data_IF_685358515098
#
_entry.id   IF_685358515098
#
_cell.length_a   1.000
_cell.length_b   1.000
_cell.length_c   1.000
_cell.angle_alpha   90.00
_cell.angle_beta   90.00
_cell.angle_gamma   90.00
#
_symmetry.space_group_name_H-M   'P 1'
#
loop_
_entity.id
_entity.type
_entity.pdbx_description
1 polymer ?
#
# COMPACT_ATOMS: atom_id res chain seq x y z
N UNK A 1 -22.54 -31.01 10.92
CA UNK A 1 -21.36 -30.79 12.25
C UNK A 1 -20.85 -29.67 12.28
N UNK A 2 -20.41 -28.67 11.29
CA UNK A 2 -19.89 -27.54 11.19
C UNK A 2 -20.61 -26.56 11.21
N UNK A 3 -21.49 -26.37 10.91
CA UNK A 3 -22.46 -25.32 11.36
C UNK A 3 -22.49 -25.32 12.92
N UNK A 4 -23.22 -26.07 13.64
CA UNK A 4 -23.63 -25.99 15.17
C UNK A 4 -22.07 -25.78 15.65
N UNK A 5 -20.81 -26.39 15.15
CA UNK A 5 -19.85 -25.65 16.16
C UNK A 5 -19.42 -23.98 15.49
N UNK A 6 -19.66 -23.74 14.68
CA UNK A 6 -18.94 -22.20 14.49
C UNK A 6 -19.77 -21.10 14.51
N UNK A 7 -21.45 -21.51 14.40
CA UNK A 7 -22.25 -20.73 15.09
C UNK A 7 -22.33 -20.29 16.24
N UNK A 8 -21.53 -20.96 17.67
CA UNK A 8 -21.03 -20.70 18.75
C UNK A 8 -20.38 -19.49 18.93
N UNK A 9 -19.48 -19.00 17.70
CA UNK A 9 -18.56 -18.08 17.72
C UNK A 9 -19.51 -16.90 17.26
N UNK A 10 -19.95 -15.89 18.40
CA UNK A 10 -20.90 -14.61 17.83
C UNK A 10 -19.92 -13.51 19.19
N UNK A 11 -20.52 -12.50 18.98
CA UNK A 11 -20.75 -11.30 19.70
C UNK A 11 -22.00 -11.54 20.95
N UNK A 12 -21.92 -11.27 21.51
CA UNK A 12 -23.17 -11.37 22.85
C UNK A 12 -23.73 -9.99 23.17
N UNK A 13 -24.89 -9.50 23.08
CA UNK A 13 -25.69 -8.30 23.39
C UNK A 13 -24.76 -7.96 25.12
N UNK A 14 -25.23 -6.53 24.94
CA UNK A 14 -25.03 -5.87 26.44
C UNK A 14 -25.81 -6.51 27.65
N UNK A 15 -26.90 -7.19 27.74
CA UNK A 15 -27.70 -8.03 28.58
C UNK A 15 -26.81 -8.95 28.31
N UNK A 16 -26.28 -9.65 27.48
CA UNK A 16 -25.61 -10.89 28.47
C UNK A 16 -24.14 -10.62 28.74
N UNK A 17 -23.69 -9.31 28.92
CA UNK A 17 -21.98 -8.54 29.53
C UNK A 17 -21.28 -8.49 28.22
N UNK A 18 -21.52 -8.57 26.65
CA UNK A 18 -21.27 -7.90 25.63
C UNK A 18 -19.84 -8.79 25.29
N UNK A 19 -19.58 -10.09 25.55
CA UNK A 19 -18.52 -10.68 25.73
C UNK A 19 -18.73 -11.42 23.90
N UNK A 20 -17.69 -11.42 23.32
CA UNK A 20 -17.20 -12.35 21.87
C UNK A 20 -16.07 -13.09 21.87
N UNK A 21 -16.49 -14.47 21.10
CA UNK A 21 -15.59 -15.54 20.35
C UNK A 21 -15.69 -15.38 18.78
N UNK A 22 -14.66 -14.98 18.54
CA UNK A 22 -13.99 -14.57 17.44
C UNK A 22 -13.87 -16.26 17.11
N UNK A 23 -14.37 -17.23 15.43
CA UNK A 23 -13.90 -18.45 15.29
C UNK A 23 -12.73 -17.90 13.91
N UNK A 24 -11.55 -18.44 13.84
CA UNK A 24 -10.55 -18.84 12.94
C UNK A 24 -10.55 -20.21 12.31
N UNK A 25 -11.59 -21.07 11.20
CA UNK A 25 -11.40 -21.90 10.71
C UNK A 25 -10.48 -22.19 9.81
N UNK A 26 -9.74 -23.54 10.40
CA UNK A 26 -8.58 -23.34 8.97
C UNK A 26 -8.89 -25.04 8.21
N UNK A 27 -9.13 -24.80 7.03
CA UNK A 27 -9.55 -25.84 5.56
C UNK A 27 -8.63 -26.18 4.97
N UNK A 28 -7.88 -27.67 4.86
CA UNK A 28 -7.05 -27.62 3.48
C UNK A 28 -8.13 -28.09 2.66
N UNK A 29 -7.54 -27.32 1.29
CA UNK A 29 -8.04 -27.58 0.02
C UNK A 29 -7.37 -28.28 -0.49
N UNK A 30 -7.36 -28.81 -1.35
CA UNK A 30 -6.35 -30.64 -2.43
C UNK A 30 -6.36 -29.79 -3.76
N UNK A 31 -5.39 -29.32 -4.24
CA UNK A 31 -5.29 -28.80 -5.60
C UNK A 31 -5.88 -27.65 -6.26
N UNK A 32 -5.90 -26.71 -4.17
CA UNK A 32 -6.62 -25.73 -4.82
C UNK A 32 -8.12 -25.77 -5.01
N UNK A 33 -8.69 -27.21 -5.14
CA UNK A 33 -10.01 -26.86 -5.38
C UNK A 33 -10.92 -26.54 -4.01
N UNK A 34 -11.79 -25.47 -4.19
CA UNK A 34 -12.87 -24.85 -3.61
C UNK A 34 -14.14 -25.57 -3.69
N UNK A 35 -14.24 -25.89 -4.82
CA UNK A 35 -15.58 -26.58 -4.98
C UNK A 35 -16.06 -27.72 -4.22
N UNK A 36 -14.88 -28.42 -3.70
CA UNK A 36 -15.42 -29.68 -3.14
C UNK A 36 -16.09 -29.13 -1.96
N UNK A 37 -17.10 -30.66 -1.52
CA UNK A 37 -17.87 -30.28 -0.67
C UNK A 37 -17.33 -30.10 0.84
N UNK A 38 -16.27 -29.87 1.55
CA UNK A 38 -16.18 -29.24 2.90
C UNK A 38 -15.84 -27.73 2.71
N UNK A 39 -14.97 -27.34 1.44
CA UNK A 39 -14.97 -26.01 1.73
C UNK A 39 -16.16 -24.98 1.20
N UNK A 40 -16.51 -25.49 0.37
CA UNK A 40 -18.28 -24.80 -0.09
C UNK A 40 -19.22 -24.67 1.12
N UNK A 41 -19.44 -25.89 1.70
CA UNK A 41 -19.71 -25.69 2.86
C UNK A 41 -19.59 -25.03 4.29
N UNK A 42 -18.12 -24.98 4.07
CA UNK A 42 -17.55 -24.06 5.51
C UNK A 42 -17.62 -22.34 4.88
N UNK A 43 -17.34 -22.10 3.52
CA UNK A 43 -17.70 -20.89 3.07
C UNK A 43 -18.81 -20.20 3.28
N UNK A 44 -19.58 -21.22 2.85
CA UNK A 44 -21.17 -20.79 3.46
C UNK A 44 -21.69 -21.11 4.55
N UNK A 45 -21.28 -20.92 5.69
CA UNK A 45 -21.28 -20.74 7.14
C UNK A 45 -20.56 -19.86 7.59
N UNK A 46 -19.05 -19.41 7.33
CA UNK A 46 -18.44 -18.44 8.09
C UNK A 46 -18.48 -17.14 7.32
N UNK A 47 -18.30 -15.63 7.90
CA UNK A 47 -18.55 -14.89 7.47
C UNK A 47 -17.51 -13.84 6.96
N UNK A 48 -16.81 -14.94 6.12
CA UNK A 48 -15.89 -14.45 5.56
C UNK A 48 -14.96 -15.71 5.47
N UNK A 49 -13.31 -15.35 4.25
CA UNK A 49 -12.59 -16.32 3.70
C UNK A 49 -11.27 -15.66 3.60
N UNK A 50 -9.76 -16.00 4.27
CA UNK A 50 -8.90 -15.71 3.37
C UNK A 50 -8.20 -17.06 2.71
N UNK A 51 -8.24 -16.52 1.33
CA UNK A 51 -8.36 -17.63 0.71
C UNK A 51 -6.40 -17.74 0.37
N UNK A 52 -5.49 -18.83 1.00
CA UNK A 52 -3.90 -18.38 0.92
C UNK A 52 -3.68 -19.47 -0.52
N UNK A 53 -2.70 -19.10 -1.26
CA UNK A 53 -2.93 -19.55 -2.27
C UNK A 53 -0.94 -19.79 -2.75
N UNK A 54 -0.96 -21.41 -3.13
CA UNK A 54 0.74 -21.56 -3.85
C UNK A 54 1.31 -21.25 -4.12
N UNK A 55 0.92 -20.49 -5.54
CA UNK A 55 1.30 -19.59 -6.42
C UNK A 55 2.22 -18.58 -6.01
N UNK A 56 1.37 -18.18 -5.31
CA UNK A 56 1.34 -16.51 -4.90
C UNK A 56 2.68 -16.64 -3.50
N UNK A 57 2.85 -17.80 -2.53
CA UNK A 57 3.54 -18.32 -1.78
C UNK A 57 5.06 -17.98 -2.73
N UNK A 58 5.11 -18.85 -3.94
CA UNK A 58 5.85 -19.53 -4.50
C UNK A 58 6.71 -17.70 -5.01
N UNK A 59 6.34 -16.87 -5.74
CA UNK A 59 6.70 -15.59 -6.50
C UNK A 59 6.51 -15.03 -4.97
N UNK A 60 6.39 -15.34 -3.82
CA UNK A 60 7.00 -13.98 -2.69
C UNK A 60 5.99 -13.07 -2.09
N UNK A 61 4.81 -13.38 -2.58
CA UNK A 61 3.68 -12.67 -1.70
C UNK A 61 3.10 -13.06 -0.70
N UNK A 62 3.90 -12.85 0.37
CA UNK A 62 3.59 -13.85 2.08
C UNK A 62 3.37 -12.50 2.80
N UNK A 63 2.37 -12.42 3.44
CA UNK A 63 0.83 -13.62 3.67
C UNK A 63 0.40 -13.73 2.02
N UNK A 64 0.13 -15.14 1.43
CA UNK A 64 -0.04 -15.48 0.40
C UNK A 64 -1.81 -15.18 -0.19
N UNK A 65 -2.27 -14.62 0.42
CA UNK A 65 -3.90 -13.57 0.34
C UNK A 65 -3.89 -13.87 -1.08
N UNK A 66 -4.89 -14.42 -1.41
CA UNK A 66 -5.53 -14.19 -2.80
C UNK A 66 -6.62 -12.89 -2.67
N UNK A 67 -6.59 -11.65 -2.69
CA UNK A 67 -7.30 -10.27 -2.51
C UNK A 67 -8.59 -10.82 -3.12
N UNK A 68 -8.92 -11.14 -4.47
CA UNK A 68 -9.97 -11.13 -5.34
C UNK A 68 -11.14 -12.44 -4.86
N UNK A 69 -10.83 -13.48 -4.34
CA UNK A 69 -11.15 -14.78 -3.51
C UNK A 69 -11.70 -14.25 -2.60
N UNK A 70 -10.42 -13.57 -1.58
CA UNK A 70 -10.90 -13.64 -0.30
C UNK A 70 -11.88 -12.20 -0.05
N UNK A 71 -12.81 -12.69 1.03
CA UNK A 71 -13.76 -11.77 1.24
C UNK A 71 -14.12 -11.48 2.92
N UNK A 72 -14.69 -10.02 3.17
CA UNK A 72 -15.38 -10.30 4.79
C UNK A 72 -16.62 -10.16 3.95
N UNK A 73 -17.03 -10.70 4.71
CA UNK A 73 -18.91 -10.16 4.95
C UNK A 73 -19.45 -8.98 5.66
N UNK A 74 -18.77 -8.94 7.06
CA UNK A 74 -18.66 -7.81 7.71
C UNK A 74 -17.50 -6.68 7.48
N UNK A 75 -17.24 -6.43 6.83
CA UNK A 75 -16.43 -5.45 5.87
C UNK A 75 -15.49 -4.42 6.96
N UNK A 76 -15.92 -3.29 6.54
CA UNK A 76 -15.33 -1.81 7.70
C UNK A 76 -16.14 -1.70 8.90
N UNK A 77 -17.13 -2.41 8.75
CA UNK A 77 -17.47 -2.48 10.18
C UNK A 77 -16.84 -2.64 11.17
N UNK A 78 -15.79 -3.79 11.03
CA UNK A 78 -14.84 -3.99 11.85
C UNK A 78 -13.75 -3.57 11.87
N UNK A 79 -12.96 -2.41 11.55
CA UNK A 79 -12.50 -1.64 11.14
C UNK A 79 -12.47 -0.24 12.30
N UNK A 80 -11.35 0.03 12.39
CA UNK A 80 -11.47 1.53 12.70
C UNK A 80 -11.53 2.30 12.14
N UNK A 81 -12.04 3.67 12.22
CA UNK A 81 -12.34 4.97 11.28
C UNK A 81 -10.72 5.52 10.05
N UNK A 82 -10.05 5.12 10.90
CA UNK A 82 -8.70 5.23 10.10
C UNK A 82 -8.14 4.78 8.93
N UNK A 83 -8.03 3.12 9.59
CA UNK A 83 -7.97 2.45 8.48
C UNK A 83 -9.14 2.13 6.96
N UNK A 84 -10.59 2.58 8.12
CA UNK A 84 -11.40 2.45 6.72
C UNK A 84 -11.24 3.47 5.70
N UNK A 85 -10.53 5.03 6.02
CA UNK A 85 -10.42 6.01 5.60
C UNK A 85 -9.47 5.57 4.57
N UNK A 86 -7.91 4.98 5.08
CA UNK A 86 -7.06 4.74 4.19
C UNK A 86 -6.89 3.72 3.47
N UNK A 87 -7.92 2.46 3.61
CA UNK A 87 -7.90 1.17 2.90
C UNK A 87 -8.88 0.98 2.29
N UNK A 88 -9.98 1.86 1.99
CA UNK A 88 -10.95 1.92 1.29
C UNK A 88 -11.11 1.84 -0.10
N UNK A 89 -10.39 2.05 -1.12
CA UNK A 89 -9.58 1.57 -2.04
C UNK A 89 -9.09 0.51 -2.46
N UNK A 90 -8.46 0.29 -1.68
CA UNK A 90 -7.75 -0.90 -1.57
C UNK A 90 -7.66 -2.31 -2.51
N UNK A 91 -8.83 -2.94 -1.95
CA UNK A 91 -9.04 -4.19 -2.65
C UNK A 91 -9.46 -3.48 -4.31
N UNK A 92 -10.38 -2.86 -4.26
CA UNK A 92 -10.69 -2.68 -5.87
C UNK A 92 -9.11 -2.09 -6.68
N UNK A 93 -8.62 -1.52 -6.37
CA UNK A 93 -7.28 -1.31 -6.68
C UNK A 93 -6.36 -2.02 -6.92
N UNK A 94 -6.26 -3.66 -5.95
CA UNK A 94 -5.36 -4.70 -6.42
C UNK A 94 -6.72 -5.64 -7.06
N UNK A 95 -7.70 -5.44 -7.38
CA UNK A 95 -8.29 -6.54 -7.93
C UNK A 95 -8.06 -5.92 -9.74
N UNK A 96 -8.26 -4.47 -9.77
CA UNK A 96 -7.82 -3.80 -11.01
C UNK A 96 -6.35 -4.31 -11.77
N UNK A 97 -5.53 -4.29 -10.71
CA UNK A 97 -4.04 -4.68 -10.96
C UNK A 97 -3.79 -5.93 -11.41
N UNK A 98 -4.75 -6.99 -10.90
CA UNK A 98 -4.45 -8.32 -11.17
C UNK A 98 -5.59 -8.25 -12.35
N UNK A 99 -6.45 -7.86 -12.72
CA UNK A 99 -6.63 -7.74 -14.37
C UNK A 99 -5.93 -6.98 -15.21
N UNK A 100 -5.51 -6.46 -15.16
CA UNK A 100 -4.18 -5.45 -15.76
C UNK A 100 -3.31 -6.35 -15.71
N UNK A 101 -2.71 -6.70 -15.06
CA UNK A 101 -0.99 -7.79 -15.29
C UNK A 101 -1.88 -8.94 -15.59
N UNK A 102 -2.84 -9.44 -16.05
CA UNK A 102 -2.95 -10.08 -16.61
C UNK A 102 -2.93 -10.24 -18.53
N UNK A 103 -3.62 -8.67 -18.66
CA UNK A 103 -3.62 -8.25 -19.75
C UNK A 103 -2.59 -7.66 -20.24
N UNK A 104 -1.88 -7.23 -19.62
CA UNK A 104 -0.01 -6.56 -19.74
C UNK A 104 0.82 -7.57 -20.18
N UNK A 105 0.36 -8.99 -19.99
CA UNK A 105 1.04 -10.09 -20.13
C UNK A 105 1.10 -10.57 -21.56
N UNK A 106 -0.11 -9.75 -22.50
CA UNK A 106 -0.11 -10.16 -23.88
C UNK A 106 -0.28 -8.71 -24.42
N UNK A 107 -0.29 -7.46 -24.10
CA UNK A 107 -0.15 -6.48 -24.76
C UNK A 107 1.24 -5.84 -25.00
N UNK A 108 1.46 -4.96 -26.44
CA UNK A 108 2.88 -4.25 -26.09
C UNK A 108 2.53 -2.51 -25.95
N UNK A 109 1.72 -2.38 -25.81
CA UNK A 109 1.60 -1.09 -25.20
C UNK A 109 0.22 -0.94 -24.52
N UNK A 110 0.13 -0.19 -23.38
CA UNK A 110 -0.50 0.08 -22.09
C UNK A 110 -0.52 1.52 -22.10
N UNK A 111 -1.97 2.38 -21.99
CA UNK A 111 -2.24 3.44 -22.19
C UNK A 111 -2.05 4.29 -20.87
N UNK A 112 -1.09 5.59 -20.80
CA UNK A 112 -0.35 6.02 -19.58
C UNK A 112 -1.30 5.75 -18.16
N UNK A 113 -2.33 5.71 -18.36
CA UNK A 113 -3.17 5.24 -17.27
C UNK A 113 -3.38 3.95 -16.60
N UNK A 114 -3.43 2.88 -17.70
CA UNK A 114 -3.15 1.71 -17.01
C UNK A 114 -1.90 1.12 -16.55
N UNK A 115 -0.88 2.16 -17.16
CA UNK A 115 0.58 1.81 -17.11
C UNK A 115 0.73 2.63 -15.59
N UNK A 116 0.02 3.52 -15.13
CA UNK A 116 0.13 3.66 -13.89
C UNK A 116 -0.56 3.06 -12.88
N UNK A 117 -1.86 2.50 -12.87
CA UNK A 117 -2.34 1.64 -12.56
C UNK A 117 -1.60 0.42 -11.95
N UNK A 118 -0.62 -0.11 -12.96
CA UNK A 118 -0.33 -1.34 -13.16
C UNK A 118 1.18 -1.13 -11.92
N UNK A 119 1.72 0.08 -12.02
CA UNK A 119 2.84 0.43 -11.13
C UNK A 119 2.61 0.77 -9.80
N UNK A 120 1.52 1.06 -9.28
CA UNK A 120 0.86 1.51 -8.62
C UNK A 120 0.63 0.01 -7.39
N UNK A 121 0.01 -0.89 -8.67
CA UNK A 121 -0.78 -2.33 -8.02
C UNK A 121 0.72 -2.89 -7.36
N UNK A 122 1.67 -3.09 -8.21
CA UNK A 122 2.85 -3.80 -7.72
C UNK A 122 3.20 -3.16 -6.51
N UNK A 123 3.86 -1.73 -6.05
CA UNK A 123 4.25 -1.40 -4.76
C UNK A 123 3.12 -1.64 -3.89
N UNK A 124 1.99 -1.75 -4.05
CA UNK A 124 0.72 -2.39 -3.43
C UNK A 124 0.82 -3.65 -2.97
N UNK A 125 1.37 -4.55 -3.98
CA UNK A 125 1.61 -5.85 -3.22
C UNK A 125 2.41 -6.28 -2.53
N UNK A 126 3.94 -5.65 -2.94
CA UNK A 126 5.00 -5.14 -2.17
C UNK A 126 4.82 -4.58 -0.35
N UNK A 127 3.83 -3.48 -0.45
CA UNK A 127 3.91 -3.27 0.72
C UNK A 127 3.01 -4.16 1.20
N UNK A 128 2.14 -4.86 1.02
CA UNK A 128 1.72 -5.76 1.74
C UNK A 128 2.34 -7.27 2.14
N UNK A 129 3.61 -7.48 1.73
CA UNK A 129 4.68 -8.27 2.06
C UNK A 129 4.90 -8.27 3.43
N UNK A 130 4.99 -9.21 4.30
CA UNK A 130 4.82 -9.16 6.12
C UNK A 130 6.07 -10.21 6.28
N UNK A 131 6.89 -10.50 6.92
CA UNK A 131 7.72 -11.53 7.37
C UNK A 131 6.83 -11.76 8.46
N UNK A 132 7.26 -13.54 8.75
CA UNK A 132 6.61 -14.35 9.68
C UNK A 132 7.14 -13.37 10.87
N UNK A 133 6.28 -13.72 12.07
CA UNK A 133 6.43 -13.46 13.49
C UNK A 133 6.83 -12.05 13.64
N UNK A 134 6.46 -11.22 12.52
CA UNK A 134 6.73 -10.02 12.49
C UNK A 134 5.05 -8.84 12.55
N UNK A 135 4.24 -9.39 13.28
CA UNK A 135 3.28 -8.18 13.45
C UNK A 135 3.53 -6.40 13.74
N UNK A 136 2.43 -5.62 12.26
CA UNK A 136 2.35 -4.61 12.68
C UNK A 136 1.14 -4.05 13.60
N UNK A 137 1.57 -3.14 14.11
CA UNK A 137 0.82 -2.37 15.09
C UNK A 137 -0.64 -1.77 14.29
N UNK A 138 -1.93 -1.59 14.54
CA UNK A 138 -2.69 -0.48 13.83
C UNK A 138 -2.28 0.53 13.33
N UNK A 139 -1.51 1.54 13.96
CA UNK A 139 -0.84 2.61 14.34
C UNK A 139 -0.28 2.43 13.04
N UNK A 140 0.88 1.87 13.10
CA UNK A 140 1.38 1.29 11.79
C UNK A 140 1.05 0.72 10.60
N UNK A 141 0.22 0.57 10.87
CA UNK A 141 -0.74 -0.25 9.37
C UNK A 141 -1.49 0.83 8.66
N UNK A 142 -2.01 1.48 9.98
CA UNK A 142 -2.53 3.17 8.24
C UNK A 142 -1.35 3.72 8.42
N UNK A 143 0.08 3.93 8.78
CA UNK A 143 0.73 5.06 7.59
C UNK A 143 1.13 3.92 6.77
N UNK A 144 1.30 2.49 6.83
CA UNK A 144 2.17 1.69 5.74
C UNK A 144 0.98 2.11 4.39
N UNK A 145 -0.47 1.90 4.73
CA UNK A 145 -1.55 1.85 4.10
C UNK A 145 -1.74 3.23 3.41
N UNK A 146 -1.39 4.02 4.26
CA UNK A 146 -1.33 5.52 3.63
C UNK A 146 -0.40 5.88 2.47
N UNK A 147 0.77 5.47 2.72
CA UNK A 147 1.93 5.82 1.70
C UNK A 147 1.64 5.01 0.26
N UNK A 148 0.79 3.96 0.30
CA UNK A 148 0.43 3.21 -0.83
C UNK A 148 -0.68 4.04 -1.49
N UNK A 149 -1.83 4.09 -0.91
CA UNK A 149 -3.10 4.14 -1.23
C UNK A 149 -2.96 6.28 -1.56
N UNK A 150 -2.63 6.96 -1.05
CA UNK A 150 -2.06 8.28 -1.58
C UNK A 150 -1.21 8.72 -2.80
N UNK A 151 -0.40 7.49 -3.27
CA UNK A 151 0.66 7.42 -3.75
C UNK A 151 1.87 7.65 -3.73
N UNK A 152 2.23 8.10 -2.34
CA UNK A 152 3.58 8.33 -1.95
C UNK A 152 4.72 7.26 -2.52
N UNK A 153 4.44 6.24 -2.71
CA UNK A 153 5.29 5.05 -2.98
C UNK A 153 5.24 5.25 -4.51
N UNK A 154 4.36 6.19 -5.62
CA UNK A 154 4.92 5.87 -7.09
C UNK A 154 6.46 6.34 -7.16
N UNK A 155 6.89 7.01 -6.31
CA UNK A 155 8.05 7.61 -6.88
C UNK A 155 9.34 6.54 -6.29
N UNK A 156 8.74 5.34 -5.51
CA UNK A 156 9.57 4.43 -5.19
C UNK A 156 10.18 3.45 -6.23
N UNK A 157 11.43 2.75 -6.33
CA UNK A 157 11.19 1.46 -6.77
C UNK A 157 10.61 0.58 -6.07
N UNK A 158 10.11 -0.11 -7.13
CA UNK A 158 8.87 -1.60 -6.21
C UNK A 158 10.01 -1.90 -5.51
N UNK A 159 11.61 -2.42 -5.88
CA UNK A 159 12.30 -3.79 -4.66
C UNK A 159 12.57 -2.62 -3.54
N UNK A 160 12.36 -1.31 -3.21
CA UNK A 160 12.61 -0.65 -2.47
C UNK A 160 11.40 -0.72 -1.53
N UNK A 161 10.24 -0.70 -1.96
CA UNK A 161 9.33 -0.66 -1.04
C UNK A 161 8.83 -1.00 0.03
N UNK A 162 9.00 -1.91 0.44
CA UNK A 162 9.17 -2.82 1.54
C UNK A 162 10.39 -2.40 2.65
N UNK A 163 11.47 -2.10 1.97
CA UNK A 163 12.90 -0.87 3.46
C UNK A 163 12.39 0.63 3.11
N UNK A 164 11.97 0.93 2.53
CA UNK A 164 11.29 2.44 2.26
C UNK A 164 9.93 2.31 3.89
N UNK A 165 8.73 1.75 3.74
CA UNK A 165 8.16 0.83 4.63
C UNK A 165 8.91 1.21 6.31
N UNK A 166 9.50 -0.28 6.13
CA UNK A 166 10.25 -0.29 7.19
C UNK A 166 10.64 0.80 8.13
N UNK A 167 12.12 1.39 7.20
CA UNK A 167 12.55 2.50 7.68
C UNK A 167 11.83 3.81 8.37
N UNK A 168 10.59 3.95 7.25
CA UNK A 168 9.89 5.07 7.21
C UNK A 168 8.99 5.07 9.05
N UNK A 169 8.51 3.61 9.20
CA UNK A 169 7.95 3.65 10.51
C UNK A 169 8.89 3.89 11.57
N UNK A 170 10.06 3.30 11.48
CA UNK A 170 11.27 3.41 12.38
C UNK A 170 11.51 4.82 12.68
N UNK A 171 11.46 5.57 11.67
CA UNK A 171 11.59 7.13 11.87
C UNK A 171 10.84 7.90 12.43
N UNK A 172 9.58 7.53 11.60
CA UNK A 172 8.14 7.99 13.00
C UNK A 172 8.44 7.47 14.51
N UNK A 173 8.75 6.13 14.50
CA UNK A 173 9.04 5.62 16.14
C UNK A 173 9.89 6.83 16.56
N UNK A 174 10.84 7.00 16.00
CA UNK A 174 12.32 7.53 16.57
C UNK A 174 12.05 9.57 16.68
N UNK A 175 11.28 10.02 15.67
CA UNK A 175 11.14 10.84 15.72
C UNK A 175 9.97 11.68 16.84
N UNK A 176 9.30 11.03 17.86
CA UNK A 176 8.83 11.50 18.80
C UNK A 176 7.09 11.20 18.36
N UNK A 177 6.56 10.23 17.41
CA UNK A 177 5.44 9.27 17.78
C UNK A 177 3.81 10.73 18.33
N UNK A 178 4.15 11.71 17.85
CA UNK A 178 2.56 12.17 17.88
C UNK A 178 1.43 11.65 17.22
N UNK A 179 1.93 11.35 15.88
CA UNK A 179 1.74 10.87 14.86
C UNK A 179 0.50 9.35 15.31
N UNK A 180 1.55 8.79 15.43
CA UNK A 180 0.97 6.90 15.81
C UNK A 180 -0.35 7.02 17.15
N UNK A 181 0.29 8.02 18.64
CA UNK A 181 -0.14 7.92 19.21
C UNK A 181 -1.58 8.92 19.05
N UNK A 182 -1.74 9.62 18.16
CA UNK A 182 -2.82 10.29 17.71
C UNK A 182 -3.89 9.25 17.31
N UNK A 183 -3.16 8.96 16.45
CA UNK A 183 -4.27 7.88 15.63
C UNK A 183 -4.46 6.57 16.20
N UNK A 184 -3.88 6.21 17.35
CA UNK A 184 -4.13 5.01 18.37
C UNK A 184 -5.24 5.47 19.64
N UNK A 185 -5.16 6.67 19.92
CA UNK A 185 -6.13 7.45 21.02
C UNK A 185 -7.37 7.87 20.03
N UNK A 186 -7.66 8.66 19.03
CA UNK A 186 -8.34 9.04 18.21
C UNK A 186 -9.30 8.27 17.22
N UNK A 187 -8.36 6.82 16.91
CA UNK A 187 -8.82 6.04 15.93
C UNK A 187 -9.37 6.26 14.65
N UNK A 188 -9.00 7.74 14.33
CA UNK A 188 -9.20 8.40 13.18
C UNK A 188 -8.04 9.15 12.55
N UNK A 189 -7.99 9.11 11.50
CA UNK A 189 -6.98 10.10 10.73
C UNK A 189 -7.44 11.58 10.61
N UNK A 190 -7.65 12.80 11.26
CA UNK A 190 -7.48 13.69 11.40
C UNK A 190 -6.79 14.85 10.40
N UNK A 191 -7.76 15.39 9.95
CA UNK A 191 -6.69 16.11 8.60
C UNK A 191 -5.18 16.96 9.04
N UNK A 192 -4.99 17.43 10.45
CA UNK A 192 -3.70 17.87 11.05
C UNK A 192 -3.01 16.70 10.80
N UNK A 193 -3.02 15.45 11.64
CA UNK A 193 -2.65 14.59 11.21
C UNK A 193 -1.76 14.46 10.20
N UNK A 194 -3.15 14.22 9.23
CA UNK A 194 -2.76 13.84 7.65
C UNK A 194 -1.59 14.69 7.25
N UNK A 195 -1.66 15.77 7.42
CA UNK A 195 -0.59 17.19 6.59
C UNK A 195 0.60 17.16 7.06
N UNK A 196 0.17 16.51 8.86
CA UNK A 196 1.69 16.43 9.40
C UNK A 196 2.72 14.88 9.04
N UNK A 197 1.60 14.30 8.44
CA UNK A 197 2.20 12.78 7.75
C UNK A 197 2.94 13.20 6.27
N UNK A 198 2.07 13.39 5.64
CA UNK A 198 2.55 14.28 4.20
C UNK A 198 3.65 15.26 4.47
N UNK A 199 3.83 16.03 5.34
CA UNK A 199 5.43 17.01 5.47
C UNK A 199 6.64 15.45 5.77
N UNK A 200 6.05 14.80 6.68
CA UNK A 200 7.18 13.80 7.22
C UNK A 200 7.65 12.84 5.91
N UNK A 201 6.44 12.90 5.27
CA UNK A 201 6.99 11.70 4.20
C UNK A 201 7.94 12.44 3.32
N UNK A 202 7.58 13.57 2.47
CA UNK A 202 8.21 14.35 1.82
C UNK A 202 9.57 14.84 2.23
N UNK A 203 9.67 15.25 3.50
CA UNK A 203 10.97 15.17 4.57
C UNK A 203 12.10 13.54 4.64
N UNK A 204 11.41 12.67 4.70
CA UNK A 204 12.25 11.31 4.50
C UNK A 204 12.54 11.02 3.32
N UNK A 205 11.48 11.69 2.22
CA UNK A 205 11.80 11.60 0.75
C UNK A 205 13.32 11.62 0.39
N UNK A 206 13.62 13.05 0.75
CA UNK A 206 14.87 13.93 0.16
C UNK A 206 16.22 12.88 1.07
N UNK A 207 15.83 12.18 2.17
CA UNK A 207 16.72 11.94 2.75
C UNK A 207 17.06 10.01 2.62
N UNK A 208 16.18 9.52 1.66
CA UNK A 208 16.03 8.28 1.51
C UNK A 208 16.90 7.88 0.02
N UNK A 209 17.84 7.10 0.29
CA UNK A 209 18.28 6.54 -1.21
C UNK A 209 18.15 5.40 -1.33
N UNK A 210 17.57 5.14 -2.54
CA UNK A 210 17.18 3.86 -3.44
C UNK A 210 18.52 2.84 -3.92
N UNK A 211 18.08 1.62 -3.79
CA UNK A 211 19.82 0.72 -3.98
C UNK A 211 20.35 0.93 -5.08
N UNK A 212 19.47 1.37 -6.24
CA UNK A 212 19.97 2.00 -7.60
C UNK A 212 20.18 3.48 -7.77
N UNK A 213 20.73 4.37 -6.70
CA UNK A 213 21.38 5.49 -6.76
C UNK A 213 20.58 6.66 -6.79
N UNK A 214 18.87 6.85 -7.13
CA UNK A 214 17.71 7.49 -7.97
C UNK A 214 17.29 8.09 -6.70
N UNK A 215 17.04 9.82 -7.26
CA UNK A 215 16.50 10.28 -5.68
C UNK A 215 14.84 9.63 -5.71
N UNK A 216 14.18 9.86 -4.31
CA UNK A 216 12.99 9.29 -4.74
C UNK A 216 12.23 10.38 -4.85
N UNK A 217 12.59 11.84 -4.69
CA UNK A 217 12.20 13.25 -5.00
C UNK A 217 11.91 13.12 -6.73
N UNK A 218 10.46 13.60 -7.01
CA UNK A 218 11.01 14.05 -8.43
C UNK A 218 11.38 14.81 -8.49
N UNK A 219 11.91 14.69 -9.52
CA UNK A 219 13.09 16.27 -10.01
C UNK A 219 12.40 17.48 -10.33
N UNK A 220 12.02 18.33 -9.35
CA UNK A 220 11.37 19.60 -9.79
C UNK A 220 11.42 20.08 -11.13
N UNK A 221 10.73 19.76 -12.36
CA UNK A 221 10.98 20.11 -13.37
C UNK A 221 11.62 21.32 -13.85
N UNK A 222 12.92 21.54 -13.85
CA UNK A 222 13.94 22.46 -13.75
C UNK A 222 13.35 23.13 -15.64
N UNK A 223 12.34 23.61 -15.55
CA UNK A 223 12.22 24.42 -16.86
C UNK A 223 14.12 24.64 -17.58
N UNK A 224 14.16 24.08 -18.87
CA UNK A 224 15.63 24.63 -18.99
C UNK A 224 15.71 26.20 -19.48
N UNK A 225 16.01 26.88 -18.57
CA UNK A 225 16.43 28.54 -18.37
C UNK A 225 16.41 28.51 -19.82
N UNK A 226 15.63 29.38 -20.48
CA UNK A 226 15.23 30.23 -21.94
C UNK A 226 16.32 31.19 -22.04
N UNK A 227 16.77 31.04 -23.20
CA UNK A 227 18.05 31.15 -24.05
C UNK A 227 18.05 32.64 -23.66
N UNK A 228 17.11 33.42 -23.09
CA UNK A 228 17.52 35.04 -22.52
C UNK A 228 17.83 34.99 -21.48
N UNK A 229 18.27 33.90 -20.38
CA UNK A 229 18.61 33.87 -18.94
C UNK A 229 20.15 33.37 -18.80
N UNK A 230 20.13 32.82 -20.44
CA UNK A 230 22.25 32.56 -20.19
C UNK A 230 22.85 33.72 -20.17
N UNK A 231 23.84 34.47 -19.11
CA UNK A 231 24.39 35.34 -18.98
C UNK A 231 25.63 35.09 -20.07
N UNK A 232 25.61 35.68 -21.36
CA UNK A 232 27.06 35.05 -21.84
C UNK A 232 27.87 36.31 -21.18
N UNK A 233 28.83 35.70 -21.13
CA UNK A 233 30.09 36.76 -20.36
C UNK A 233 31.15 36.94 -21.98
N UNK A 234 31.02 37.90 -22.40
CA UNK A 234 31.47 38.64 -23.11
C UNK A 234 32.73 39.47 -23.01
N UNK A 235 33.96 38.94 -23.34
CA UNK A 235 35.52 39.43 -23.27
C UNK A 235 35.48 40.99 -23.56
N UNK A 236 35.67 41.96 -22.97
CA UNK A 236 35.55 43.31 -23.84
C UNK A 236 37.26 43.06 -24.22
N UNK A 237 36.88 43.28 -25.69
CA UNK A 237 38.26 44.05 -26.51
C UNK A 237 38.19 45.60 -26.52
N UNK A 238 39.11 46.04 -26.26
CA UNK A 238 39.51 47.68 -26.76
C UNK A 238 40.05 47.91 -28.48
N UNK A 239 39.00 47.44 -29.09
CA UNK A 239 40.00 47.58 -30.05
C UNK A 239 37.99 48.42 -31.23
N UNK A 240 38.58 48.69 -32.24
CA UNK A 240 37.07 48.94 -33.08
C UNK A 240 36.85 48.42 -34.01
N UNK A 241 35.30 47.74 -33.66
CA UNK A 241 34.72 47.01 -34.20
C UNK A 241 35.24 46.75 -36.47
N UNK A 242 35.28 45.83 -36.85
CA UNK A 242 35.28 45.69 -38.45
C UNK A 242 34.79 46.16 -39.47
N UNK A 243 34.46 47.20 -39.99
CA UNK A 243 33.75 47.50 -41.19
C UNK A 243 33.36 46.77 -41.81
N UNK A 244 31.75 46.29 -41.80
CA UNK A 244 31.15 45.26 -42.63
C UNK A 244 31.02 45.54 -43.98
N UNK A 245 31.22 44.66 -44.95
CA UNK A 245 31.32 44.71 -46.16
C UNK A 245 30.03 45.34 -46.53
#
# INVERSE_FOLDING_TARGET
LHSRLLERCAKLSDELGGGSMTGLPIIETKANDISAYIPTNVISITDGQCFLETDLFNQGVRPAINVGVSVSRVGGAAQIKAMKEVAGSLRLDLSQYRELEAFAAFASDLDETSKAQLERGARLVELLKQPQYSPMSVEDQVVAIFLGTKGHLDSVPVADVSRFESEFIEHLKASGSSILGDIKSSQKLTEETESALEKTVADFKKGFATSDGSSVVPDAHVAAMSEDEVEKEAVQVRKPAPKKK
#
